data_IF_219959774138
#
_entry.id   IF_219959774138
#
_cell.length_a   1.000
_cell.length_b   1.000
_cell.length_c   1.000
_cell.angle_alpha   90.00
_cell.angle_beta   90.00
_cell.angle_gamma   90.00
#
_symmetry.space_group_name_H-M   'P 1'
#
loop_
_entity.id
_entity.type
_entity.pdbx_description
1 polymer ?
#
# COMPACT_ATOMS: atom_id res chain seq x y z
N UNK A 1 -32.90 7.09 -56.90
CA UNK A 1 -33.42 5.92 -55.98
C UNK A 1 -32.35 5.15 -55.71
N UNK A 2 -31.50 4.39 -55.12
CA UNK A 2 -31.50 3.33 -54.28
C UNK A 2 -31.00 2.20 -54.95
N UNK A 3 -29.40 2.33 -55.26
CA UNK A 3 -28.49 1.19 -56.05
C UNK A 3 -28.43 -0.15 -55.15
N UNK A 4 -28.68 -1.07 -54.68
CA UNK A 4 -28.34 -1.69 -53.43
C UNK A 4 -26.87 -2.35 -54.14
N UNK A 5 -25.93 -2.06 -53.33
CA UNK A 5 -24.86 -2.96 -53.50
C UNK A 5 -24.35 -3.42 -52.22
N UNK A 6 -24.89 -4.87 -52.51
CA UNK A 6 -24.57 -5.87 -51.54
C UNK A 6 -22.63 -6.02 -51.17
N UNK A 7 -22.47 -5.45 -50.01
CA UNK A 7 -20.97 -5.68 -49.72
C UNK A 7 -20.68 -7.33 -49.49
N UNK A 8 -20.20 -8.24 -49.59
CA UNK A 8 -20.10 -9.03 -49.26
C UNK A 8 -18.97 -8.92 -48.12
N UNK A 9 -19.76 -9.64 -46.91
CA UNK A 9 -18.84 -9.70 -45.54
C UNK A 9 -17.41 -11.13 -45.68
N UNK A 10 -16.69 -10.10 -45.85
CA UNK A 10 -15.19 -11.24 -45.40
C UNK A 10 -15.25 -11.54 -44.18
N UNK A 11 -15.59 -12.82 -43.99
CA UNK A 11 -15.60 -13.26 -42.57
C UNK A 11 -13.81 -13.48 -42.64
N UNK A 12 -12.88 -12.70 -41.94
CA UNK A 12 -11.95 -12.81 -40.97
C UNK A 12 -11.78 -13.83 -40.20
N UNK A 13 -11.11 -15.33 -40.19
CA UNK A 13 -11.32 -15.40 -38.98
C UNK A 13 -9.78 -15.46 -38.52
N UNK A 14 -9.64 -13.97 -37.71
CA UNK A 14 -8.65 -13.91 -36.79
C UNK A 14 -8.52 -15.39 -35.60
N UNK A 15 -7.46 -15.93 -36.25
CA UNK A 15 -7.07 -17.04 -34.69
C UNK A 15 -6.26 -16.11 -34.41
N UNK A 16 -6.72 -15.48 -32.93
CA UNK A 16 -6.18 -15.56 -31.68
C UNK A 16 -5.33 -16.70 -31.43
N UNK A 17 -3.61 -16.86 -31.62
CA UNK A 17 -3.04 -18.00 -30.99
C UNK A 17 -2.50 -17.11 -29.33
N UNK A 18 -3.29 -17.99 -28.32
CA UNK A 18 -3.51 -17.70 -26.98
C UNK A 18 -1.67 -17.52 -26.54
N UNK A 19 -0.64 -16.84 -26.59
CA UNK A 19 0.37 -16.76 -25.47
C UNK A 19 0.02 -15.97 -24.50
N UNK A 20 -0.06 -17.41 -23.61
CA UNK A 20 -0.24 -17.33 -21.83
C UNK A 20 1.03 -16.78 -21.56
N UNK A 21 1.51 -15.78 -21.81
CA UNK A 21 3.06 -15.81 -20.83
C UNK A 21 2.39 -15.42 -19.92
N UNK A 22 2.17 -17.09 -19.03
CA UNK A 22 2.02 -16.61 -17.49
C UNK A 22 3.46 -16.77 -17.33
N UNK A 23 4.35 -15.37 -17.45
CA UNK A 23 5.81 -15.48 -16.59
C UNK A 23 5.36 -15.17 -15.35
N UNK A 24 5.04 -15.92 -14.26
CA UNK A 24 5.32 -16.43 -13.03
C UNK A 24 6.66 -15.61 -13.35
N UNK A 25 6.96 -14.26 -12.26
CA UNK A 25 8.31 -13.32 -12.43
C UNK A 25 8.38 -14.29 -10.57
N UNK A 26 9.39 -15.62 -10.97
CA UNK A 26 9.93 -16.34 -10.26
C UNK A 26 11.28 -16.17 -10.68
N UNK A 27 12.40 -15.52 -9.80
CA UNK A 27 13.31 -14.93 -9.99
C UNK A 27 14.41 -15.94 -10.66
N UNK A 28 14.95 -15.75 -12.09
CA UNK A 28 15.52 -16.45 -12.90
C UNK A 28 16.77 -16.77 -12.59
N UNK A 29 17.11 -18.80 -12.40
CA UNK A 29 18.54 -18.98 -11.35
C UNK A 29 19.67 -19.21 -12.58
N UNK A 30 19.39 -17.78 -13.58
CA UNK A 30 20.90 -17.85 -14.19
C UNK A 30 21.14 -16.17 -13.58
N UNK A 31 22.51 -16.32 -12.63
CA UNK A 31 23.71 -15.50 -12.57
C UNK A 31 23.39 -14.27 -12.63
N UNK A 32 22.18 -13.92 -11.14
CA UNK A 32 22.01 -12.27 -11.21
C UNK A 32 22.96 -11.69 -10.06
N UNK A 33 23.61 -12.47 -9.13
CA UNK A 33 25.14 -12.37 -8.02
C UNK A 33 26.50 -12.90 -8.78
N UNK A 34 27.30 -12.08 -8.97
CA UNK A 34 28.48 -12.60 -8.61
C UNK A 34 28.51 -12.96 -7.12
N UNK A 35 28.99 -14.28 -6.52
CA UNK A 35 29.22 -15.02 -5.77
C UNK A 35 29.34 -14.29 -4.29
N UNK A 36 27.87 -13.98 -3.87
CA UNK A 36 28.37 -13.48 -2.73
C UNK A 36 29.23 -13.96 -1.93
N UNK A 37 30.06 -13.38 -1.26
CA UNK A 37 30.16 -13.39 0.41
C UNK A 37 29.66 -13.33 1.01
N UNK A 38 29.21 -14.69 1.85
CA UNK A 38 27.56 -14.10 2.54
C UNK A 38 28.32 -13.54 4.24
N UNK A 39 28.08 -12.19 3.90
CA UNK A 39 28.66 -11.24 5.33
C UNK A 39 27.54 -11.80 6.73
N UNK A 40 28.03 -11.02 7.75
CA UNK A 40 27.12 -10.96 8.95
C UNK A 40 26.17 -10.72 8.69
N UNK A 41 25.93 -9.86 8.08
CA UNK A 41 24.50 -9.04 8.02
C UNK A 41 23.27 -9.97 7.25
N UNK A 42 24.13 -10.34 5.79
CA UNK A 42 23.36 -11.36 5.00
C UNK A 42 23.08 -12.20 6.02
N UNK A 43 23.52 -12.82 7.07
CA UNK A 43 23.62 -14.18 7.91
C UNK A 43 21.83 -13.50 8.77
N UNK A 44 22.18 -12.22 9.49
CA UNK A 44 21.36 -11.74 10.56
C UNK A 44 19.85 -11.10 9.69
N UNK A 45 19.97 -11.29 8.18
CA UNK A 45 19.15 -10.31 7.62
C UNK A 45 17.84 -12.03 7.39
N UNK A 46 18.82 -12.84 6.75
CA UNK A 46 18.05 -14.09 6.36
C UNK A 46 17.46 -14.80 7.76
N UNK A 47 18.08 -14.79 9.11
CA UNK A 47 17.82 -15.40 10.11
C UNK A 47 16.39 -14.62 10.43
N UNK A 48 16.40 -13.01 10.59
CA UNK A 48 14.99 -12.59 10.68
C UNK A 48 14.01 -13.06 9.57
N UNK A 49 14.33 -12.92 8.41
CA UNK A 49 12.83 -13.02 7.02
C UNK A 49 13.34 -14.46 6.53
N UNK A 50 13.99 -14.99 6.78
CA UNK A 50 13.91 -16.96 5.93
C UNK A 50 11.92 -17.73 6.40
N UNK A 51 11.98 -17.32 7.98
CA UNK A 51 11.04 -17.43 8.59
C UNK A 51 9.54 -17.58 7.28
N UNK A 52 9.89 -16.29 6.71
CA UNK A 52 8.50 -15.28 5.88
C UNK A 52 8.91 -15.57 4.34
N UNK A 53 9.70 -16.15 3.94
CA UNK A 53 10.20 -16.49 2.50
C UNK A 53 10.60 -15.50 1.90
N UNK A 54 10.84 -14.59 2.39
CA UNK A 54 11.47 -13.02 2.33
C UNK A 54 12.81 -12.85 2.20
N UNK A 55 13.69 -12.29 1.25
CA UNK A 55 14.93 -11.97 0.69
C UNK A 55 14.96 -10.48 1.15
N UNK A 56 15.94 -9.64 1.97
CA UNK A 56 15.88 -8.38 2.12
C UNK A 56 17.34 -8.13 1.71
N UNK A 57 17.39 -6.91 0.56
CA UNK A 57 18.03 -6.79 0.32
C UNK A 57 18.56 -5.32 0.53
N UNK A 58 19.75 -4.83 0.53
CA UNK A 58 20.22 -3.74 1.24
C UNK A 58 21.22 -3.00 0.11
N UNK A 59 22.02 -3.82 -0.66
CA UNK A 59 22.73 -3.48 -1.40
C UNK A 59 22.21 -2.45 -1.94
N UNK A 60 23.29 -1.21 -3.17
CA UNK A 60 22.37 -0.88 -4.70
C UNK A 60 22.48 -2.29 -5.43
N UNK A 61 21.39 -2.16 -6.14
CA UNK A 61 20.87 -2.90 -7.86
C UNK A 61 20.65 -2.62 -8.44
N UNK A 62 21.29 -1.83 -9.61
CA UNK A 62 20.65 -1.06 -10.10
C UNK A 62 18.69 -1.58 -11.18
N UNK A 63 19.00 -2.85 -11.26
CA UNK A 63 17.79 -3.46 -11.75
C UNK A 63 16.68 -3.93 -10.91
N UNK A 64 16.98 -3.60 -9.61
CA UNK A 64 15.68 -3.58 -8.67
C UNK A 64 15.21 -2.11 -8.26
N UNK A 65 15.35 -1.47 -9.16
CA UNK A 65 15.78 0.49 -8.73
C UNK A 65 15.06 0.67 -9.94
N UNK A 66 13.80 1.51 -10.17
CA UNK A 66 13.49 2.54 -11.17
C UNK A 66 13.92 3.32 -11.83
N UNK A 67 14.33 3.15 -13.45
CA UNK A 67 15.30 4.21 -14.00
C UNK A 67 14.82 5.62 -13.63
N UNK A 68 14.18 5.91 -13.35
CA UNK A 68 13.53 7.60 -13.48
C UNK A 68 13.54 7.63 -11.98
N UNK A 69 13.62 7.15 -11.25
CA UNK A 69 14.20 7.35 -9.37
C UNK A 69 15.70 7.99 -9.55
N UNK A 70 15.47 9.65 -8.84
CA UNK A 70 16.86 10.07 -8.82
C UNK A 70 17.00 10.16 -7.23
N UNK A 71 18.60 10.97 -7.59
CA UNK A 71 18.99 11.10 -5.86
C UNK A 71 19.71 9.50 -5.06
N UNK A 72 19.53 8.70 -5.68
CA UNK A 72 19.50 7.33 -4.74
C UNK A 72 20.68 7.05 -4.04
N UNK A 73 21.09 6.79 -3.12
CA UNK A 73 22.27 5.78 -2.48
C UNK A 73 21.91 4.94 -1.52
N UNK A 74 22.60 4.26 -1.31
CA UNK A 74 22.48 2.66 -0.87
C UNK A 74 22.08 3.41 1.12
N UNK A 75 21.73 2.35 1.78
CA UNK A 75 21.58 2.40 3.02
C UNK A 75 23.01 2.10 3.81
N UNK A 76 22.79 2.88 5.42
CA UNK A 76 24.50 2.96 5.99
C UNK A 76 24.09 1.21 6.34
N UNK A 77 25.37 0.41 6.68
CA UNK A 77 25.34 -0.93 6.94
C UNK A 77 24.72 -1.07 8.65
N UNK A 78 25.00 -0.10 9.00
CA UNK A 78 24.47 -0.52 10.85
C UNK A 78 23.31 0.14 10.90
N UNK A 79 22.38 0.48 10.08
CA UNK A 79 21.31 0.88 9.82
C UNK A 79 20.43 -0.26 9.11
N UNK A 80 20.85 -1.37 8.29
CA UNK A 80 20.18 -2.18 8.11
C UNK A 80 19.85 -3.25 9.08
N UNK A 81 20.16 -3.71 9.71
CA UNK A 81 19.34 -4.72 11.00
C UNK A 81 18.67 -3.97 11.93
N UNK A 82 18.64 -2.25 12.14
CA UNK A 82 17.93 -2.01 13.08
C UNK A 82 16.29 -1.49 12.13
N UNK A 83 16.68 -1.20 11.01
CA UNK A 83 15.01 -1.63 10.24
C UNK A 83 14.60 -2.50 9.93
N UNK A 84 15.34 -3.67 9.56
CA UNK A 84 15.31 -5.14 9.40
C UNK A 84 13.94 -5.59 11.04
N UNK A 85 14.76 -5.12 12.00
CA UNK A 85 13.98 -5.78 13.55
C UNK A 85 12.60 -4.73 13.20
N UNK A 86 12.71 -2.95 12.97
CA UNK A 86 11.47 -2.21 12.98
C UNK A 86 10.51 -3.01 12.17
N UNK A 87 10.73 -3.45 11.07
CA UNK A 87 9.90 -3.85 9.93
C UNK A 87 8.96 -5.68 10.93
N UNK A 88 9.82 -6.14 11.51
CA UNK A 88 9.68 -7.25 11.73
C UNK A 88 8.89 -7.08 13.40
N UNK A 89 8.89 -5.90 13.91
CA UNK A 89 8.52 -5.62 15.02
C UNK A 89 7.28 -5.24 14.55
N UNK A 90 7.15 -4.11 13.84
CA UNK A 90 6.14 -2.89 13.52
C UNK A 90 5.03 -3.46 12.33
N UNK A 91 5.56 -4.38 11.65
CA UNK A 91 4.75 -5.04 10.54
C UNK A 91 4.32 -5.94 10.52
N UNK A 92 5.37 -7.20 10.81
CA UNK A 92 5.13 -8.19 10.75
C UNK A 92 4.46 -8.79 12.23
N UNK A 93 4.87 -8.31 12.88
CA UNK A 93 4.35 -8.87 14.64
C UNK A 93 2.32 -8.41 14.91
N UNK A 94 2.36 -7.43 14.11
CA UNK A 94 0.91 -6.74 13.91
C UNK A 94 -0.18 -7.57 12.85
N UNK A 95 0.59 -8.10 11.87
CA UNK A 95 0.27 -8.83 10.94
C UNK A 95 -0.11 -10.43 11.95
N UNK A 96 1.02 -10.80 12.19
CA UNK A 96 0.46 -12.10 13.02
C UNK A 96 -0.82 -12.21 14.15
N UNK A 97 -0.54 -10.81 14.90
CA UNK A 97 -1.84 -10.88 15.96
C UNK A 97 -2.99 -10.80 15.55
N UNK A 98 -3.18 -10.54 13.96
CA UNK A 98 -4.47 -10.58 13.01
C UNK A 98 -4.65 -11.55 12.12
N UNK A 99 -3.42 -12.23 12.26
CA UNK A 99 -3.97 -13.48 11.14
C UNK A 99 -2.82 -14.61 11.38
N UNK A 100 -3.07 -16.00 11.31
CA UNK A 100 -2.50 -16.65 11.54
C UNK A 100 -1.15 -16.15 10.92
N UNK A 101 0.00 -16.87 11.69
CA UNK A 101 1.41 -16.89 11.00
C UNK A 101 1.93 -17.75 9.39
N UNK A 102 1.05 -18.90 9.34
CA UNK A 102 0.75 -19.20 8.09
C UNK A 102 0.45 -18.54 6.74
N UNK A 103 -0.74 -17.82 7.34
CA UNK A 103 -1.31 -16.71 6.38
C UNK A 103 -0.41 -15.33 5.92
N UNK A 104 0.36 -14.99 7.07
CA UNK A 104 1.24 -13.99 6.97
C UNK A 104 2.66 -14.73 6.20
N UNK A 105 3.20 -15.91 6.14
CA UNK A 105 4.31 -16.12 5.56
C UNK A 105 3.93 -16.50 3.98
N UNK A 106 2.55 -16.87 3.76
CA UNK A 106 1.88 -17.36 2.58
C UNK A 106 2.25 -15.88 1.53
N UNK A 107 1.41 -15.10 2.10
CA UNK A 107 0.99 -13.63 1.75
C UNK A 107 2.05 -12.48 1.99
N UNK A 108 3.29 -12.55 2.56
CA UNK A 108 4.46 -11.35 2.46
C UNK A 108 5.37 -11.20 1.25
N UNK A 109 5.58 -10.14 0.94
CA UNK A 109 6.62 -10.09 0.07
C UNK A 109 7.66 -10.97 -0.23
N UNK A 110 8.22 -11.40 -1.62
CA UNK A 110 9.46 -12.21 -1.56
C UNK A 110 10.88 -11.44 -1.12
N UNK A 111 10.56 -10.49 -1.84
CA UNK A 111 11.83 -9.36 -1.78
C UNK A 111 11.40 -7.62 -0.83
N UNK A 112 12.11 -7.44 -0.17
CA UNK A 112 12.24 -6.41 0.53
C UNK A 112 14.06 -5.50 -0.25
N UNK A 113 13.56 -4.45 -0.54
CA UNK A 113 14.91 -3.55 -0.83
C UNK A 113 15.00 -2.16 -0.01
N UNK A 114 15.79 -2.50 0.88
CA UNK A 114 16.11 -1.06 1.78
C UNK A 114 17.18 0.37 0.76
N UNK A 115 16.66 1.38 1.03
CA UNK A 115 17.19 2.20 0.21
C UNK A 115 17.68 3.64 0.62
N UNK A 116 18.77 3.83 1.31
CA UNK A 116 19.49 5.07 2.24
C UNK A 116 18.20 6.44 2.25
N UNK A 117 18.35 6.53 0.86
CA UNK A 117 18.30 7.98 0.62
C UNK A 117 16.52 8.16 0.86
N UNK A 118 16.18 9.41 0.62
CA UNK A 118 14.89 9.19 -0.53
C UNK A 118 15.09 9.12 -1.86
N UNK A 119 13.48 8.78 -2.78
CA UNK A 119 13.63 8.75 -4.04
C UNK A 119 12.68 9.82 -4.35
N UNK A 120 13.10 10.45 -5.79
CA UNK A 120 12.26 11.36 -6.49
C UNK A 120 12.43 10.93 -7.92
N UNK A 121 11.14 11.52 -8.47
CA UNK A 121 10.33 11.26 -9.59
C UNK A 121 10.98 12.03 -10.71
N UNK A 122 10.94 11.87 -11.86
CA UNK A 122 11.27 13.50 -12.71
C UNK A 122 10.90 14.22 -12.94
N UNK A 123 9.42 14.41 -12.64
CA UNK A 123 8.82 15.71 -12.21
C UNK A 123 8.84 15.96 -10.73
N UNK A 124 9.90 15.63 -9.92
CA UNK A 124 10.21 16.25 -9.02
C UNK A 124 9.33 15.75 -7.22
N UNK A 125 8.41 14.97 -7.98
CA UNK A 125 7.56 14.72 -6.67
C UNK A 125 8.37 13.39 -5.88
N UNK A 126 8.54 13.58 -4.39
CA UNK A 126 8.88 12.51 -3.93
C UNK A 126 8.28 10.75 -4.34
N UNK A 127 8.88 10.25 -4.10
CA UNK A 127 8.33 8.97 -4.40
C UNK A 127 8.29 7.88 -2.16
N UNK A 128 6.79 8.03 -2.25
CA UNK A 128 6.73 7.12 -1.35
C UNK A 128 6.43 5.58 -1.73
N UNK A 129 7.01 4.52 -1.05
CA UNK A 129 7.73 3.26 -1.11
C UNK A 129 6.75 2.94 -2.64
N UNK A 130 7.61 1.71 -3.76
CA UNK A 130 6.99 0.99 -4.48
C UNK A 130 6.63 -0.04 -4.32
N UNK A 131 5.36 -0.98 -4.74
CA UNK A 131 5.69 -2.52 -5.03
C UNK A 131 5.89 -2.71 -6.52
N UNK A 132 6.46 -3.60 -6.71
CA UNK A 132 6.43 -4.57 -8.05
C UNK A 132 5.52 -5.75 -7.95
N UNK A 133 4.43 -5.85 -8.48
CA UNK A 133 3.41 -6.94 -8.44
C UNK A 133 3.37 -7.81 -7.30
N UNK A 134 3.29 -7.05 -6.13
CA UNK A 134 3.22 -7.77 -4.72
C UNK A 134 4.75 -8.61 -4.49
N UNK A 135 5.66 -8.78 -5.10
CA UNK A 135 6.80 -9.63 -5.18
C UNK A 135 7.81 -8.97 -4.25
N UNK A 136 8.14 -8.21 -4.86
CA UNK A 136 9.11 -6.83 -3.87
C UNK A 136 8.83 -5.63 -3.56
N UNK A 137 8.94 -4.99 -2.41
CA UNK A 137 8.69 -3.60 -1.93
C UNK A 137 10.01 -2.89 -1.26
N UNK A 138 9.72 -1.99 -1.68
CA UNK A 138 11.00 -0.37 -1.39
C UNK A 138 10.85 0.45 -0.32
N UNK A 139 11.52 0.05 0.52
CA UNK A 139 11.70 0.95 1.86
C UNK A 139 12.85 2.16 1.31
N UNK A 140 12.24 3.64 1.50
CA UNK A 140 13.02 4.60 1.25
C UNK A 140 13.56 5.25 2.71
N UNK A 141 14.88 6.04 2.53
CA UNK A 141 14.99 6.88 3.97
C UNK A 141 15.15 6.13 4.81
N UNK A 142 15.72 5.13 4.66
CA UNK A 142 16.09 4.10 5.43
C UNK A 142 17.45 5.00 6.48
N UNK A 143 18.00 5.73 6.08
CA UNK A 143 19.03 6.45 6.34
C UNK A 143 18.25 7.51 7.76
N UNK A 144 17.19 7.74 7.42
CA UNK A 144 16.78 8.59 8.53
C UNK A 144 15.79 7.86 10.08
N UNK A 145 16.23 6.59 9.42
CA UNK A 145 16.69 5.79 10.66
C UNK A 145 16.29 6.09 12.29
N UNK A 146 14.95 6.09 12.93
CA UNK A 146 14.90 7.29 14.18
C UNK A 146 13.34 6.71 14.46
N UNK A 147 12.98 6.06 15.53
CA UNK A 147 12.36 4.85 16.11
C UNK A 147 10.85 5.93 17.41
N UNK A 148 12.09 7.31 17.77
CA UNK A 148 11.70 8.27 17.97
C UNK A 148 10.78 9.49 17.21
N UNK A 149 10.95 9.58 15.96
CA UNK A 149 10.22 10.33 15.04
C UNK A 149 8.80 9.64 14.75
N UNK A 150 7.91 10.06 15.31
CA UNK A 150 6.51 9.34 14.66
C UNK A 150 6.34 9.69 12.93
N UNK A 151 6.96 10.90 12.18
CA UNK A 151 6.45 11.43 11.01
C UNK A 151 7.31 10.19 10.31
N UNK A 152 8.73 9.45 10.72
CA UNK A 152 9.53 8.54 10.11
C UNK A 152 8.63 7.30 10.18
N UNK A 153 8.30 6.97 11.40
CA UNK A 153 7.48 5.71 11.52
C UNK A 153 6.24 5.31 10.76
N UNK A 154 5.61 6.35 10.94
CA UNK A 154 4.27 6.49 10.04
C UNK A 154 4.90 6.82 8.62
N UNK A 155 5.83 6.92 7.83
CA UNK A 155 5.54 6.96 6.64
C UNK A 155 6.47 6.12 6.51
N UNK A 156 6.99 4.92 6.94
CA UNK A 156 7.62 3.65 6.88
C UNK A 156 6.38 2.48 6.94
N UNK A 157 5.28 2.68 8.05
CA UNK A 157 4.49 2.03 7.96
C UNK A 157 2.88 2.15 6.95
N UNK A 158 2.90 3.23 6.59
CA UNK A 158 2.25 3.81 5.37
C UNK A 158 2.73 2.65 4.41
N UNK A 159 4.12 3.19 4.29
CA UNK A 159 4.14 2.34 2.96
C UNK A 159 4.03 0.88 3.26
N UNK A 160 4.42 -0.03 4.14
CA UNK A 160 4.17 -1.06 4.67
C UNK A 160 2.87 -2.07 4.45
N UNK A 161 2.18 -0.88 5.07
CA UNK A 161 0.45 -1.44 5.31
C UNK A 161 0.03 -1.37 3.66
N UNK A 162 0.28 -0.54 2.84
CA UNK A 162 -0.32 0.08 1.80
C UNK A 162 0.17 -1.19 1.04
N UNK A 163 0.93 -0.97 0.56
CA UNK A 163 1.29 -2.36 -0.21
C UNK A 163 1.36 -3.99 0.01
N UNK A 164 0.72 -4.07 1.15
CA UNK A 164 0.48 -5.46 1.69
C UNK A 164 -1.30 -5.11 1.50
N UNK A 165 -1.52 -4.12 1.72
CA UNK A 165 -3.19 -4.47 1.04
C UNK A 165 -3.33 -4.62 -0.43
N UNK A 166 -2.66 -3.90 -1.25
CA UNK A 166 -1.95 -4.64 -2.64
C UNK A 166 -2.03 -6.05 -2.48
N UNK A 167 -1.28 -6.56 -1.92
CA UNK A 167 -0.67 -8.25 -2.09
C UNK A 167 -2.33 -8.78 -1.83
N UNK A 168 -2.95 -8.15 -0.78
CA UNK A 168 -4.02 -9.03 -0.43
C UNK A 168 -5.00 -8.94 -1.30
N UNK A 169 -5.61 -7.56 -1.78
CA UNK A 169 -6.30 -7.42 -3.59
C UNK A 169 -6.11 -7.94 -4.48
N UNK A 170 -4.76 -8.69 -4.63
CA UNK A 170 -4.23 -8.64 -5.60
C UNK A 170 -4.11 -10.43 -5.79
N UNK A 171 -4.04 -10.81 -4.59
CA UNK A 171 -3.76 -12.56 -3.97
C UNK A 171 -5.73 -12.48 -3.83
N UNK A 172 -6.43 -12.26 -3.13
CA UNK A 172 -7.34 -13.09 -2.57
C UNK A 172 -8.82 -12.35 -3.93
N UNK A 173 -8.00 -11.31 -4.86
CA UNK A 173 -9.22 -10.67 -5.50
C UNK A 173 -9.67 -9.20 -5.14
N UNK A 174 -10.05 -8.61 -5.74
CA UNK A 174 -10.44 -7.01 -5.30
C UNK A 174 -12.10 -6.97 -5.02
N UNK A 175 -12.29 -7.00 -3.83
CA UNK A 175 -13.76 -7.05 -3.56
C UNK A 175 -15.25 -5.68 -4.57
N UNK A 176 -15.91 -6.27 -5.04
CA UNK A 176 -16.74 -5.59 -6.06
C UNK A 176 -17.59 -4.74 -5.19
N UNK A 177 -18.19 -5.36 -4.20
CA UNK A 177 -19.17 -4.40 -3.18
C UNK A 177 -18.25 -3.30 -2.56
N UNK A 178 -17.07 -3.23 -2.59
CA UNK A 178 -16.51 -2.01 -2.00
C UNK A 178 -16.10 -1.11 -2.82
N UNK A 179 -15.99 -1.48 -4.59
CA UNK A 179 -15.61 -0.60 -5.51
C UNK A 179 -17.22 -0.18 -6.08
N UNK A 180 -18.33 -0.59 -5.43
CA UNK A 180 -19.82 -0.53 -5.85
C UNK A 180 -19.93 0.94 -4.96
N UNK A 181 -19.25 1.26 -3.86
CA UNK A 181 -19.82 2.59 -2.84
C UNK A 181 -19.41 3.87 -3.56
N UNK A 182 -18.38 3.70 -4.44
CA UNK A 182 -18.04 5.25 -4.70
C UNK A 182 -17.49 4.86 -5.79
N UNK A 183 -18.65 4.40 -7.14
CA UNK A 183 -18.38 4.24 -8.52
C UNK A 183 -17.52 5.76 -9.36
N UNK A 184 -18.49 6.56 -8.93
CA UNK A 184 -18.55 7.92 -9.51
C UNK A 184 -17.14 9.23 -8.96
N UNK A 185 -16.52 8.80 -8.10
CA UNK A 185 -15.52 9.22 -7.16
C UNK A 185 -14.33 9.55 -7.29
N UNK A 186 -13.65 8.77 -8.33
CA UNK A 186 -12.32 8.54 -8.55
C UNK A 186 -11.93 9.36 -9.62
N UNK A 187 -10.24 9.96 -9.56
CA UNK A 187 -10.09 11.24 -10.37
C UNK A 187 -8.74 10.63 -10.98
N UNK A 188 -8.61 10.79 -12.59
CA UNK A 188 -7.38 9.92 -13.31
C UNK A 188 -6.75 11.48 -13.13
N UNK A 189 -5.53 11.68 -11.64
CA UNK A 189 -4.88 12.58 -11.65
C UNK A 189 -5.41 14.17 -11.08
N UNK A 190 -7.01 13.95 -11.13
CA UNK A 190 -7.14 14.92 -10.25
C UNK A 190 -7.23 14.99 -8.92
N UNK A 191 -6.78 14.14 -8.35
CA UNK A 191 -6.56 14.26 -6.74
C UNK A 191 -5.02 14.78 -6.08
N UNK A 192 -4.28 14.84 -6.88
CA UNK A 192 -2.85 15.83 -6.74
C UNK A 192 -3.38 17.18 -6.74
N UNK A 193 -4.55 17.75 -6.81
CA UNK A 193 -4.96 18.95 -6.25
C UNK A 193 -5.83 18.86 -5.40
N UNK A 194 -6.65 17.67 -4.85
CA UNK A 194 -7.66 17.85 -3.64
C UNK A 194 -7.14 17.66 -2.71
N UNK A 195 -7.82 18.80 -1.74
CA UNK A 195 -7.44 18.90 -0.14
C UNK A 195 -8.26 17.82 0.55
N UNK A 196 -7.29 17.37 1.73
CA UNK A 196 -7.68 16.21 2.32
C UNK A 196 -9.27 16.66 3.11
N UNK A 197 -10.09 17.81 2.95
CA UNK A 197 -11.45 17.93 3.18
C UNK A 197 -11.93 17.83 2.12
N UNK A 198 -11.61 17.65 1.12
CA UNK A 198 -12.81 17.28 0.12
C UNK A 198 -12.74 16.07 -0.99
N UNK A 199 -11.48 15.28 0.04
CA UNK A 199 -11.47 13.56 -0.16
C UNK A 199 -12.97 13.17 0.49
N UNK A 200 -12.66 13.58 2.19
CA UNK A 200 -13.26 13.42 2.93
C UNK A 200 -14.88 13.38 2.28
N UNK A 201 -15.15 14.61 1.77
CA UNK A 201 -16.65 14.57 0.89
C UNK A 201 -16.91 13.96 0.10
N UNK A 202 -15.95 13.47 -0.85
CA UNK A 202 -16.20 11.83 -1.56
C UNK A 202 -15.97 10.31 -1.13
N UNK A 203 -15.72 10.45 0.68
CA UNK A 203 -15.66 9.32 0.92
C UNK A 203 -14.36 8.44 0.81
N UNK A 204 -13.42 9.08 0.76
CA UNK A 204 -12.06 9.12 0.91
C UNK A 204 -11.42 9.45 2.35
N UNK A 205 -10.29 8.60 2.57
CA UNK A 205 -9.58 9.20 3.66
C UNK A 205 -8.32 9.67 3.31
N UNK A 206 -7.78 9.95 2.15
CA UNK A 206 -6.82 11.10 1.39
C UNK A 206 -6.86 11.44 0.40
N UNK A 207 -6.76 12.30 -0.20
CA UNK A 207 -6.41 12.90 -1.66
C UNK A 207 -6.18 11.47 -2.45
N UNK A 208 -4.92 10.96 -2.15
CA UNK A 208 -4.72 10.07 -3.01
C UNK A 208 -5.39 8.50 -2.88
N UNK A 209 -6.44 8.60 -2.18
CA UNK A 209 -7.16 7.00 -2.62
C UNK A 209 -8.58 7.77 -3.66
N UNK A 210 -8.21 8.81 -3.66
CA UNK A 210 -9.14 9.33 -4.95
C UNK A 210 -8.45 9.27 -6.52
N UNK A 211 -7.89 8.79 -5.96
CA UNK A 211 -7.22 7.95 -8.06
C UNK A 211 -7.86 6.93 -8.12
N UNK A 212 -7.80 5.65 -7.83
CA UNK A 212 -8.26 4.26 -8.14
C UNK A 212 -9.20 3.44 -6.68
N UNK A 213 -9.65 2.83 -7.52
CA UNK A 213 -10.41 1.95 -6.14
C UNK A 213 -9.48 1.23 -5.39
N UNK A 214 -8.84 0.75 -5.90
CA UNK A 214 -7.46 -0.08 -5.09
C UNK A 214 -6.73 0.46 -4.63
N UNK A 215 -6.24 1.90 -4.92
CA UNK A 215 -5.83 3.03 -4.29
C UNK A 215 -6.72 3.13 -2.99
N UNK A 216 -7.56 3.42 -3.02
CA UNK A 216 -8.76 3.97 -1.87
C UNK A 216 -8.87 2.78 -0.47
N UNK A 217 -8.72 1.60 -1.01
CA UNK A 217 -8.87 0.32 -0.17
C UNK A 217 -7.35 0.51 0.31
N UNK A 218 -6.29 0.42 -0.22
CA UNK A 218 -4.89 0.53 0.50
C UNK A 218 -4.89 1.47 1.44
N UNK A 219 -5.22 2.63 1.09
CA UNK A 219 -5.27 3.91 1.78
C UNK A 219 -5.95 3.60 2.92
N UNK A 220 -7.15 3.75 2.84
CA UNK A 220 -8.32 3.24 4.18
C UNK A 220 -7.44 1.87 4.83
N UNK A 221 -6.72 0.97 3.96
CA UNK A 221 -6.21 -0.34 4.91
C UNK A 221 -5.25 0.64 6.32
N UNK A 222 -4.10 1.21 5.39
CA UNK A 222 -3.37 1.71 6.08
C UNK A 222 -3.60 2.68 7.40
N UNK A 223 -4.53 3.24 7.00
CA UNK A 223 -4.73 4.75 7.71
C UNK A 223 -5.45 4.16 8.65
N UNK A 224 -6.34 2.90 8.63
CA UNK A 224 -7.50 2.77 9.84
C UNK A 224 -6.36 1.96 10.81
N UNK A 225 -5.11 1.21 10.76
CA UNK A 225 -4.17 0.83 10.99
C UNK A 225 -3.08 1.58 11.80
N UNK A 226 -2.43 2.77 11.10
CA UNK A 226 -1.28 3.22 11.30
C UNK A 226 -1.68 4.65 12.03
N UNK A 227 -2.42 5.53 12.03
CA UNK A 227 -3.34 6.60 12.11
C UNK A 227 -4.03 6.75 13.95
N UNK A 228 -2.74 7.51 14.22
CA UNK A 228 -3.35 8.23 15.74
C UNK A 228 -4.77 8.28 15.96
N UNK A 229 -6.03 8.43 17.32
CA UNK A 229 -7.09 8.26 17.63
C UNK A 229 -7.41 10.27 17.13
N UNK A 230 -6.73 11.16 17.07
CA UNK A 230 -6.99 12.20 16.77
C UNK A 230 -7.34 12.09 15.11
N UNK A 231 -6.83 11.46 14.45
CA UNK A 231 -6.87 11.33 12.40
C UNK A 231 -7.53 10.55 12.38
N UNK A 232 -8.28 9.58 13.26
CA UNK A 232 -9.63 8.91 13.32
C UNK A 232 -10.60 9.39 13.67
N UNK A 233 -11.04 10.52 14.73
CA UNK A 233 -12.04 11.22 14.67
C UNK A 233 -12.03 12.28 13.76
N UNK A 234 -11.08 12.46 13.73
CA UNK A 234 -10.97 14.03 12.14
C UNK A 234 -11.80 13.28 11.04
N UNK A 235 -11.19 11.99 10.45
CA UNK A 235 -11.70 11.86 9.35
C UNK A 235 -13.17 10.83 9.04
N UNK A 236 -13.54 9.99 10.38
CA UNK A 236 -14.67 9.36 10.56
C UNK A 236 -15.78 9.62 11.35
N UNK A 237 -15.36 10.51 12.25
CA UNK A 237 -16.41 11.06 13.28
C UNK A 237 -17.17 12.19 12.82
N UNK A 238 -18.55 12.20 12.21
CA UNK A 238 -19.61 13.15 12.58
C UNK A 238 -19.45 14.59 13.39
N UNK A 239 -19.59 15.75 12.51
CA UNK A 239 -18.89 16.72 13.67
C UNK A 239 -20.04 17.53 13.55
N UNK A 240 -20.87 17.92 14.82
CA UNK A 240 -21.82 19.12 14.93
C UNK A 240 -22.47 19.84 14.19
N UNK A 241 -22.99 20.76 13.95
CA UNK A 241 -23.47 21.66 13.07
C UNK A 241 -23.39 22.92 13.71
N UNK A 242 -23.82 22.83 15.49
CA UNK A 242 -24.21 24.06 16.54
C UNK A 242 -23.08 24.71 16.63
N UNK A 243 -24.06 26.31 16.39
CA UNK A 243 -22.46 27.06 16.48
C UNK A 243 -22.18 27.58 15.44
N UNK A 244 -22.44 26.89 14.52
CA UNK A 244 -21.31 27.41 13.27
C UNK A 244 -21.38 28.69 11.96
N UNK A 245 -21.08 29.71 11.59
CA UNK A 245 -21.56 30.22 10.62
C UNK A 245 -22.11 29.23 9.31
N UNK A 246 -23.46 29.83 8.81
CA UNK A 246 -24.03 29.41 7.38
C UNK A 246 -22.90 28.94 6.52
N UNK A 247 -21.49 29.67 6.40
CA UNK A 247 -21.02 28.81 5.59
C UNK A 247 -20.08 28.06 5.77
N UNK A 248 -19.55 27.59 7.24
CA UNK A 248 -19.28 26.35 7.53
C UNK A 248 -20.07 25.47 7.64
N UNK A 249 -21.44 25.19 7.93
CA UNK A 249 -22.51 24.17 8.31
C UNK A 249 -22.31 23.62 7.01
N UNK A 250 -22.32 24.29 5.81
CA UNK A 250 -22.43 22.99 4.35
C UNK A 250 -21.17 23.00 4.08
N UNK A 251 -20.24 22.98 4.53
CA UNK A 251 -18.73 21.73 4.51
C UNK A 251 -18.47 20.78 5.62
N UNK A 252 -19.15 21.36 6.33
CA UNK A 252 -19.67 20.15 8.11
C UNK A 252 -20.52 19.00 7.48
N UNK A 253 -22.23 19.46 6.72
CA UNK A 253 -22.93 18.54 6.20
C UNK A 253 -22.66 17.31 4.95
N UNK A 254 -21.44 18.09 4.37
CA UNK A 254 -21.19 17.53 3.11
C UNK A 254 -19.92 16.86 3.88
N UNK A 255 -18.92 16.60 4.21
CA UNK A 255 -17.55 16.00 5.02
C UNK A 255 -18.71 15.35 6.00
N UNK A 256 -19.28 15.41 6.69
CA UNK A 256 -20.73 13.85 7.36
C UNK A 256 -21.06 13.10 6.65
N UNK A 257 -21.56 13.71 5.64
CA UNK A 257 -22.31 12.82 4.19
C UNK A 257 -21.40 11.82 3.86
N UNK A 258 -19.60 11.88 3.41
CA UNK A 258 -18.39 11.58 3.44
C UNK A 258 -17.78 10.17 3.85
N UNK A 259 -18.32 10.83 5.50
CA UNK A 259 -18.03 9.97 6.95
C UNK A 259 -18.24 8.83 6.87
N UNK A 260 -19.66 9.18 6.88
CA UNK A 260 -20.56 7.65 6.40
C UNK A 260 -20.85 6.60 5.23
N UNK A 261 -20.07 7.35 4.56
CA UNK A 261 -19.36 6.48 2.97
C UNK A 261 -18.27 5.79 3.39
N UNK A 262 -17.11 6.55 3.77
CA UNK A 262 -15.50 5.90 4.85
C UNK A 262 -16.15 5.16 5.77
N UNK A 263 -17.40 5.36 6.76
CA UNK A 263 -17.36 4.41 7.62
C UNK A 263 -17.89 3.19 6.94
N UNK A 264 -18.96 3.10 6.34
CA UNK A 264 -19.20 2.07 5.11
C UNK A 264 -18.25 1.21 4.63
N UNK A 265 -17.32 1.76 3.83
CA UNK A 265 -16.11 1.59 3.15
C UNK A 265 -15.09 0.26 4.56
N UNK A 266 -14.41 1.24 5.61
CA UNK A 266 -14.36 0.42 6.36
C UNK A 266 -15.19 -1.05 7.06
N UNK A 267 -16.34 -0.64 7.05
CA UNK A 267 -17.28 -2.13 7.38
C UNK A 267 -17.07 -3.43 6.34
N UNK A 268 -17.42 -2.89 4.92
CA UNK A 268 -17.04 -3.70 3.84
C UNK A 268 -15.83 -4.08 3.51
N UNK A 269 -14.47 -3.60 3.99
CA UNK A 269 -13.16 -3.76 4.33
C UNK A 269 -13.47 -4.94 4.89
N UNK A 270 -14.03 -4.75 6.61
CA UNK A 270 -13.56 -5.44 7.27
C UNK A 270 -14.23 -6.90 7.43
N UNK A 271 -15.43 -6.53 6.87
CA UNK A 271 -15.95 -8.30 6.23
C UNK A 271 -15.12 -8.71 5.11
N UNK A 272 -14.47 -8.13 4.21
CA UNK A 272 -13.58 -9.12 2.97
C UNK A 272 -12.69 -9.33 4.00
N UNK A 273 -11.54 -8.86 4.68
CA UNK A 273 -10.82 -9.38 5.16
C UNK A 273 -11.29 -10.01 5.88
N UNK A 274 -11.93 -10.15 7.17
CA UNK A 274 -12.25 -11.20 7.95
C UNK A 274 -12.89 -12.65 6.93
N UNK A 275 -13.01 -12.54 5.99
CA UNK A 275 -13.33 -13.72 4.64
C UNK A 275 -12.50 -13.91 4.64
N UNK A 276 -10.89 -13.56 4.05
CA UNK A 276 -10.17 -14.22 3.97
C UNK A 276 -9.02 -14.74 5.14
N UNK A 277 -9.71 -14.60 6.00
CA UNK A 277 -8.74 -14.93 7.64
C UNK A 277 -7.45 -13.63 8.54
N UNK A 278 -8.33 -12.25 7.83
CA UNK A 278 -7.62 -11.15 8.56
C UNK A 278 -8.65 -10.30 9.18
N UNK A 279 -8.28 -10.14 10.19
CA UNK A 279 -8.85 -9.29 11.98
C UNK A 279 -7.89 -8.04 11.50
N UNK A 280 -8.34 -6.83 10.98
CA UNK A 280 -7.97 -5.46 10.71
C UNK A 280 -8.17 -5.19 12.72
N UNK A 281 -8.76 -5.30 13.62
CA UNK A 281 -9.05 -4.73 14.19
C UNK A 281 -7.98 -4.93 15.56
N UNK A 282 -7.62 -6.57 15.30
CA UNK A 282 -5.96 -7.51 16.52
C UNK A 282 -4.92 -6.61 15.53
N UNK A 283 -4.75 -6.28 14.05
CA UNK A 283 -3.96 -5.69 13.42
C UNK A 283 -3.03 -4.47 14.53
N UNK A 284 -4.42 -3.64 14.07
CA UNK A 284 -4.56 -2.08 14.80
C UNK A 284 -4.08 -1.92 16.03
N UNK A 285 -4.81 -2.77 16.80
CA UNK A 285 -4.67 -2.68 18.66
C UNK A 285 -3.09 -3.29 18.82
N UNK A 286 -2.83 -4.26 18.51
CA UNK A 286 -1.16 -4.82 18.26
C UNK A 286 -0.34 -3.66 18.04
N UNK A 287 -0.68 -3.03 16.57
CA UNK A 287 0.52 -1.87 16.24
C UNK A 287 0.14 -1.01 16.95
N UNK A 288 -0.58 -0.19 17.66
CA UNK A 288 -1.00 1.01 18.66
C UNK A 288 -0.34 0.62 20.19
N UNK A 289 -0.55 -0.55 20.63
CA UNK A 289 0.27 -1.43 21.23
C UNK A 289 1.84 -1.19 21.58
N UNK A 290 2.20 -1.84 20.68
CA UNK A 290 4.00 -1.54 20.11
C UNK A 290 4.29 -0.26 19.82
N UNK A 291 3.77 0.83 19.42
CA UNK A 291 3.80 2.64 19.41
C UNK A 291 3.84 3.07 20.62
N UNK A 292 2.97 2.62 21.63
CA UNK A 292 2.75 3.06 22.88
C UNK A 292 1.28 3.96 23.38
N UNK A 293 0.81 4.24 22.08
CA UNK A 293 -0.42 4.08 22.70
C UNK A 293 -1.34 3.36 22.67
N UNK A 294 -2.29 3.43 24.04
CA UNK A 294 -2.76 2.81 24.68
C UNK A 294 -3.97 3.74 24.23
N UNK A 295 -5.10 2.72 24.44
CA UNK A 295 -6.67 3.09 24.22
C UNK A 295 -7.60 3.70 25.47
#
# INVERSE_FOLDING_TARGET
MKTKIFFALLFVVSVLTGCSDNDSLLPSEEELFPTKTNTELDKQLNELFRPYNTIVEYRYIKNLIPDDWYYIYPVEEELVVPMAEFLKAYWIGPLEAGSSREFVVKNFPRMILLIGSSAYNMDGTRVTGQAEGGTLIRFTEVNDYNIEKEKWISGQLETAFHEYAHILHQTFGFPDDYRDITPDSYTKGGWKSLKLKDAIKLGMVSNYACSAPEEDFAELFYFWIVSPYADLEYVFNEQPTGGLKPSQVQDVVEMNAGRRIIQKKLLTMEKYLQRIGVDLQNIRNDLQHRLGHEE
#
